data_IF_773929232308
#
_entry.id   IF_773929232308
#
_cell.length_a   1.000
_cell.length_b   1.000
_cell.length_c   1.000
_cell.angle_alpha   90.00
_cell.angle_beta   90.00
_cell.angle_gamma   90.00
#
_symmetry.space_group_name_H-M   'P 1'
#
loop_
_entity.id
_entity.type
_entity.pdbx_description
1 polymer ?
#
# COMPACT_ATOMS: atom_id res chain seq x y z
N UNK A 1 -31.99 -18.28 0.93
CA UNK A 1 -30.89 -17.11 0.81
C UNK A 1 -30.40 -16.01 1.30
N UNK A 2 -29.81 -15.97 2.50
CA UNK A 2 -29.84 -14.96 3.51
C UNK A 2 -29.50 -13.33 2.94
N UNK A 3 -30.60 -13.05 3.41
CA UNK A 3 -30.09 -11.12 2.99
C UNK A 3 -29.36 -10.25 4.14
N UNK A 4 -28.56 -10.71 4.42
CA UNK A 4 -28.17 -9.99 5.69
C UNK A 4 -26.78 -9.46 5.57
N UNK A 5 -26.20 -10.21 4.37
CA UNK A 5 -24.48 -9.43 4.25
C UNK A 5 -24.60 -7.93 3.52
N UNK A 6 -25.33 -7.43 3.61
CA UNK A 6 -25.75 -6.13 2.96
C UNK A 6 -25.77 -4.35 4.32
N UNK A 7 -25.55 -5.31 5.58
CA UNK A 7 -25.55 -4.13 6.52
C UNK A 7 -24.45 -3.60 6.97
N UNK A 8 -23.23 -3.93 6.61
CA UNK A 8 -21.73 -3.76 7.07
C UNK A 8 -21.00 -2.25 6.33
N UNK A 9 -21.45 -1.88 5.58
CA UNK A 9 -21.17 -0.02 5.84
C UNK A 9 -22.25 0.63 4.89
N UNK A 10 -23.44 1.08 5.44
CA UNK A 10 -24.44 2.22 4.98
C UNK A 10 -23.85 3.58 4.88
N UNK A 11 -23.34 4.02 4.12
CA UNK A 11 -22.68 5.58 4.16
C UNK A 11 -23.81 6.22 4.11
N UNK A 12 -24.27 6.77 5.28
CA UNK A 12 -24.74 7.88 5.63
C UNK A 12 -24.42 9.08 5.26
N UNK A 13 -25.70 9.79 4.22
CA UNK A 13 -25.22 11.16 3.80
C UNK A 13 -26.32 12.22 4.55
N UNK A 14 -25.83 13.23 5.07
CA UNK A 14 -26.98 14.14 5.99
C UNK A 14 -26.98 15.16 4.63
N UNK A 15 -28.23 15.41 4.44
CA UNK A 15 -28.68 16.27 3.54
C UNK A 15 -27.39 18.13 3.34
N UNK A 16 -26.77 18.62 4.51
CA UNK A 16 -26.55 19.45 4.50
C UNK A 16 -24.47 19.14 4.75
N UNK A 17 -24.41 17.96 4.91
CA UNK A 17 -22.90 17.71 5.51
C UNK A 17 -21.44 17.34 3.68
N UNK A 18 -22.02 17.62 2.68
CA UNK A 18 -21.36 17.12 1.36
C UNK A 18 -20.64 15.81 1.52
N UNK A 19 -19.90 15.13 0.30
CA UNK A 19 -19.53 13.85 0.58
C UNK A 19 -18.26 14.18 1.68
N UNK A 20 -18.77 13.78 3.01
CA UNK A 20 -18.35 13.11 3.85
C UNK A 20 -17.41 11.70 4.04
N UNK A 21 -15.95 11.67 3.41
CA UNK A 21 -15.20 10.24 3.02
C UNK A 21 -15.32 10.08 4.50
N UNK A 22 -15.96 9.18 4.96
CA UNK A 22 -15.90 8.37 6.29
C UNK A 22 -14.67 7.86 6.19
N UNK A 23 -13.68 7.70 5.88
CA UNK A 23 -12.50 7.05 6.63
C UNK A 23 -13.03 5.97 8.00
N UNK A 24 -13.82 5.00 7.76
CA UNK A 24 -13.80 3.76 8.73
C UNK A 24 -12.52 3.05 8.54
N UNK A 25 -11.68 3.76 8.92
CA UNK A 25 -10.69 2.60 9.43
C UNK A 25 -10.55 1.81 10.67
N UNK A 26 -11.45 0.82 10.17
CA UNK A 26 -11.26 -0.19 11.35
C UNK A 26 -9.77 -0.84 12.33
N UNK A 27 -9.98 -0.74 13.63
CA UNK A 27 -8.47 -0.52 13.54
C UNK A 27 -8.50 -1.96 13.63
N UNK A 28 -7.90 -2.51 12.63
CA UNK A 28 -7.76 -3.95 11.75
C UNK A 28 -7.15 -5.16 12.61
N UNK A 29 -6.58 -4.49 13.85
CA UNK A 29 -5.60 -5.76 14.87
C UNK A 29 -6.43 -5.57 15.78
N UNK A 30 -7.29 -4.73 16.96
CA UNK A 30 -8.24 -4.22 17.45
C UNK A 30 -9.52 -5.37 17.53
N UNK A 31 -10.02 -5.53 16.24
CA UNK A 31 -11.29 -6.35 15.61
C UNK A 31 -10.68 -7.57 15.56
N UNK A 32 -9.42 -7.88 15.54
CA UNK A 32 -8.93 -9.42 15.58
C UNK A 32 -10.06 -10.21 17.30
N UNK A 33 -10.72 -11.71 16.47
CA UNK A 33 -11.39 -12.43 17.65
C UNK A 33 -10.08 -13.22 18.53
N UNK A 34 -9.98 -12.97 19.30
CA UNK A 34 -9.27 -13.47 20.23
C UNK A 34 -9.00 -15.09 20.43
N UNK A 35 -9.46 -15.73 19.79
CA UNK A 35 -9.58 -17.32 19.11
C UNK A 35 -9.03 -17.46 18.32
N UNK A 36 -8.70 -16.55 17.12
CA UNK A 36 -8.06 -16.02 15.80
C UNK A 36 -6.86 -15.46 15.55
N UNK A 37 -6.21 -14.70 17.04
CA UNK A 37 -4.75 -14.65 17.37
C UNK A 37 -5.09 -13.36 18.35
N UNK A 38 -4.11 -12.65 18.40
CA UNK A 38 -3.76 -11.92 19.21
C UNK A 38 -3.38 -10.30 18.64
N UNK A 39 -4.70 -9.19 18.62
CA UNK A 39 -4.29 -8.22 17.65
C UNK A 39 -2.56 -6.71 18.52
N UNK A 40 -2.51 -7.26 19.47
CA UNK A 40 -1.07 -6.63 19.74
C UNK A 40 0.02 -7.45 18.98
N UNK A 41 -0.37 -8.17 19.34
CA UNK A 41 0.94 -9.24 18.40
C UNK A 41 0.80 -9.11 16.87
N UNK A 42 -0.55 -9.53 16.51
CA UNK A 42 0.05 -9.29 15.42
C UNK A 42 0.06 -7.64 14.45
N UNK A 43 -0.40 -6.30 15.19
CA UNK A 43 0.26 -5.54 14.98
C UNK A 43 2.28 -4.88 15.22
N UNK A 44 2.62 -5.27 16.18
CA UNK A 44 3.98 -5.78 16.42
C UNK A 44 4.43 -6.26 15.35
N UNK A 45 3.87 -7.49 14.65
CA UNK A 45 4.68 -8.35 13.30
C UNK A 45 4.38 -7.47 12.06
N UNK A 46 3.32 -6.74 12.17
CA UNK A 46 2.99 -6.09 10.71
C UNK A 46 4.00 -4.64 10.70
N UNK A 47 4.20 -4.63 11.70
CA UNK A 47 5.51 -3.01 11.93
C UNK A 47 6.54 -4.03 11.45
N UNK A 48 7.60 -5.35 11.52
CA UNK A 48 8.15 -6.11 10.82
C UNK A 48 8.22 -6.17 9.49
N UNK A 49 7.53 -6.33 9.30
CA UNK A 49 6.78 -6.43 7.69
C UNK A 49 5.15 -6.45 7.30
N UNK A 50 4.62 -5.37 6.40
CA UNK A 50 2.86 -5.64 6.05
C UNK A 50 3.07 -7.06 5.58
N UNK A 51 1.86 -7.58 5.37
CA UNK A 51 1.33 -8.62 4.98
C UNK A 51 1.57 -8.64 3.04
N UNK A 52 1.49 -7.55 2.61
CA UNK A 52 2.01 -7.04 1.29
C UNK A 52 3.44 -7.36 1.30
N UNK A 53 4.10 -7.16 1.98
CA UNK A 53 5.60 -7.69 2.13
C UNK A 53 5.96 -8.95 2.20
N UNK A 54 4.99 -9.72 3.13
CA UNK A 54 5.45 -10.96 3.59
C UNK A 54 4.64 -12.04 1.94
N UNK A 55 3.50 -11.52 1.85
CA UNK A 55 3.32 -12.16 0.45
C UNK A 55 4.11 -12.08 -0.87
N UNK A 56 4.47 -10.33 -0.68
CA UNK A 56 5.21 -10.67 -2.02
C UNK A 56 6.99 -11.55 -1.53
N UNK A 57 7.51 -11.69 -0.91
CA UNK A 57 8.50 -12.35 -0.69
C UNK A 57 8.47 -13.77 -0.94
N UNK A 58 7.04 -14.32 -0.41
CA UNK A 58 6.38 -15.83 -0.63
C UNK A 58 6.20 -16.18 -2.17
N UNK A 59 5.67 -15.12 -3.07
CA UNK A 59 5.61 -14.88 -4.44
C UNK A 59 6.77 -15.09 -4.90
N UNK A 60 7.60 -14.62 -5.05
CA UNK A 60 8.94 -14.19 -5.46
C UNK A 60 9.92 -15.18 -5.49
N UNK A 61 9.89 -16.31 -3.99
CA UNK A 61 10.51 -17.76 -3.86
C UNK A 61 9.68 -18.61 -4.72
N UNK A 62 8.38 -18.46 -4.60
CA UNK A 62 7.34 -19.82 -5.17
C UNK A 62 7.39 -19.66 -6.94
N UNK A 63 7.62 -18.53 -7.61
CA UNK A 63 7.76 -17.80 -8.96
C UNK A 63 9.05 -18.95 -9.26
N UNK A 64 10.55 -18.02 -8.38
CA UNK A 64 12.14 -18.78 -8.45
C UNK A 64 11.74 -20.37 -8.65
N UNK A 65 11.02 -21.26 -7.73
CA UNK A 65 11.04 -22.55 -7.64
C UNK A 65 10.18 -23.10 -9.04
N UNK A 66 8.91 -22.50 -8.87
CA UNK A 66 8.21 -22.74 -9.88
C UNK A 66 9.32 -22.76 -11.85
N UNK A 67 9.55 -21.60 -11.69
CA UNK A 67 10.22 -21.82 -12.84
C UNK A 67 11.77 -22.76 -12.85
N UNK A 68 12.41 -23.33 -12.36
CA UNK A 68 13.21 -24.19 -12.09
C UNK A 68 12.45 -25.71 -11.79
N UNK A 69 10.96 -25.54 -12.30
CA UNK A 69 10.42 -27.41 -12.22
C UNK A 69 10.27 -27.31 -13.89
N UNK A 70 10.77 -28.28 -14.10
CA UNK A 70 10.79 -29.15 -15.01
C UNK A 70 9.38 -29.67 -15.53
N UNK A 71 8.96 -30.31 -14.60
CA UNK A 71 7.35 -30.88 -14.93
C UNK A 71 6.54 -30.28 -14.08
N UNK A 72 5.75 -30.02 -14.50
CA UNK A 72 4.31 -28.86 -14.32
C UNK A 72 3.20 -29.56 -14.76
N UNK A 73 1.98 -29.53 -14.04
CA UNK A 73 0.79 -29.43 -14.75
C UNK A 73 0.01 -28.31 -15.63
N UNK A 74 -0.41 -28.62 -16.52
CA UNK A 74 -0.94 -27.90 -17.29
C UNK A 74 -1.76 -26.58 -16.46
N UNK A 75 -2.83 -27.17 -15.33
CA UNK A 75 -3.16 -26.15 -14.30
C UNK A 75 -2.15 -25.09 -13.29
N UNK A 76 -0.92 -26.13 -12.67
CA UNK A 76 0.06 -25.10 -12.19
C UNK A 76 0.52 -24.02 -12.76
N UNK A 77 0.95 -24.68 -14.90
CA UNK A 77 1.21 -23.89 -15.50
C UNK A 77 0.01 -21.90 -15.67
N UNK A 78 -0.74 -22.88 -15.55
CA UNK A 78 -1.71 -21.50 -16.13
C UNK A 78 -1.77 -20.80 -14.25
N UNK A 79 -1.69 -21.25 -13.25
CA UNK A 79 -1.71 -20.87 -12.37
C UNK A 79 -0.55 -20.09 -11.94
N UNK A 80 0.54 -20.04 -12.47
CA UNK A 80 1.69 -19.91 -12.33
C UNK A 80 1.62 -18.46 -12.65
N UNK A 81 1.42 -18.20 -14.92
CA UNK A 81 1.16 -17.37 -15.35
C UNK A 81 0.24 -16.22 -14.62
N UNK A 82 -0.69 -17.03 -14.21
CA UNK A 82 -1.84 -15.77 -13.25
C UNK A 82 -0.75 -14.89 -12.12
N UNK A 83 -0.22 -15.80 -11.47
CA UNK A 83 0.70 -15.28 -10.41
C UNK A 83 1.36 -14.24 -10.97
N UNK A 84 2.27 -14.40 -11.80
CA UNK A 84 3.36 -13.79 -12.35
C UNK A 84 2.35 -12.27 -13.07
N UNK A 85 1.28 -12.60 -13.76
CA UNK A 85 0.25 -11.22 -14.26
C UNK A 85 0.28 -10.38 -12.92
N UNK A 86 -0.45 -11.36 -11.66
CA UNK A 86 -0.37 -10.18 -10.51
C UNK A 86 0.64 -9.99 -10.21
N UNK A 87 1.82 -10.39 -9.74
CA UNK A 87 2.93 -9.62 -9.40
C UNK A 87 3.74 -8.56 -9.98
N UNK A 88 3.13 -8.73 -11.63
CA UNK A 88 3.70 -7.24 -12.73
C UNK A 88 2.88 -6.62 -12.32
N UNK A 89 1.19 -6.22 -12.37
CA UNK A 89 0.46 -5.37 -11.94
C UNK A 89 0.67 -4.68 -10.53
N UNK A 90 0.74 -5.19 -9.39
CA UNK A 90 1.26 -4.71 -8.19
C UNK A 90 2.65 -3.82 -8.36
N UNK A 91 3.48 -4.72 -9.08
CA UNK A 91 4.63 -3.77 -8.73
C UNK A 91 4.44 -2.27 -9.87
N UNK A 92 3.58 -3.01 -10.81
CA UNK A 92 3.53 -1.43 -11.73
C UNK A 92 2.55 -0.41 -10.84
N UNK A 93 1.92 -0.65 -10.14
CA UNK A 93 1.19 0.25 -8.95
C UNK A 93 1.97 0.84 -7.92
N UNK A 94 2.79 -0.07 -7.69
CA UNK A 94 4.43 0.72 -6.46
C UNK A 94 4.96 1.72 -7.39
N UNK A 95 5.27 1.47 -8.68
CA UNK A 95 5.97 2.16 -9.36
C UNK A 95 5.14 3.66 -9.81
N UNK A 96 4.03 3.39 -10.29
CA UNK A 96 3.07 4.71 -10.72
C UNK A 96 2.90 5.55 -9.80
N UNK A 97 2.73 5.04 -8.58
CA UNK A 97 2.24 5.74 -6.79
C UNK A 97 3.68 6.43 -6.81
N UNK A 98 5.13 6.34 -7.09
CA UNK A 98 6.07 6.64 -6.18
C UNK A 98 6.49 7.66 -7.43
N UNK A 99 6.14 7.65 -8.34
CA UNK A 99 6.01 8.72 -9.52
C UNK A 99 5.34 9.58 -9.23
N UNK A 100 4.15 9.46 -9.00
CA UNK A 100 2.86 10.17 -8.53
C UNK A 100 3.26 11.13 -7.00
N UNK A 101 3.90 10.53 -6.33
CA UNK A 101 4.56 11.25 -5.39
C UNK A 101 5.62 12.53 -5.41
N UNK A 102 6.26 11.70 -6.23
CA UNK A 102 7.65 12.66 -6.44
C UNK A 102 6.97 13.91 -7.59
N UNK A 103 6.69 13.62 -8.69
CA UNK A 103 5.82 14.70 -9.21
C UNK A 103 4.75 15.79 -8.29
N UNK A 104 4.35 15.26 -7.35
CA UNK A 104 3.22 15.80 -6.44
C UNK A 104 4.09 17.34 -5.36
N UNK A 105 5.10 16.45 -4.97
CA UNK A 105 6.34 17.05 -4.45
C UNK A 105 6.92 18.32 -5.15
N UNK A 106 7.40 17.76 -6.25
CA UNK A 106 7.90 18.90 -7.36
C UNK A 106 7.06 20.33 -7.45
N UNK A 107 5.48 19.84 -7.99
CA UNK A 107 4.65 20.96 -8.53
C UNK A 107 4.49 21.52 -7.27
N UNK A 108 4.42 20.95 -5.64
CA UNK A 108 4.25 21.77 -3.86
C UNK A 108 5.75 22.41 -3.79
N UNK A 109 6.68 22.23 -4.42
CA UNK A 109 8.01 22.92 -4.30
C UNK A 109 7.82 24.18 -5.16
N UNK A 110 7.50 24.27 -6.41
CA UNK A 110 7.50 25.18 -7.45
C UNK A 110 6.66 25.85 -7.00
N UNK A 111 5.36 25.56 -6.27
CA UNK A 111 4.58 26.50 -5.63
C UNK A 111 4.96 27.58 -4.62
N UNK A 112 5.60 26.39 -4.07
CA UNK A 112 5.97 27.61 -2.84
C UNK A 112 7.23 28.36 -2.33
N UNK A 113 8.09 28.25 -4.06
CA UNK A 113 8.93 29.27 -4.52
C UNK A 113 8.33 30.36 -5.21
N UNK A 114 7.27 30.36 -5.56
CA UNK A 114 6.13 31.30 -5.77
C UNK A 114 5.78 31.97 -4.69
N UNK A 115 4.83 31.29 -4.11
CA UNK A 115 4.48 32.13 -2.90
C UNK A 115 5.15 32.43 -1.91
N UNK A 116 6.21 32.17 -1.00
CA UNK A 116 6.98 32.26 0.03
C UNK A 116 8.52 32.10 -0.49
N UNK A 117 8.96 32.70 -1.27
CA UNK A 117 10.48 32.62 -1.31
C UNK A 117 11.25 32.48 -0.45
N UNK A 118 11.21 32.31 1.23
CA UNK A 118 11.86 32.59 2.21
C UNK A 118 11.20 31.41 2.55
N UNK A 119 10.38 30.55 2.68
CA UNK A 119 10.20 29.50 3.75
C UNK A 119 10.47 28.84 2.37
N UNK A 120 10.72 28.53 0.93
CA UNK A 120 11.47 27.64 0.34
C UNK A 120 12.58 27.67 0.19
N UNK A 121 13.30 29.10 0.28
CA UNK A 121 14.84 29.05 0.75
C UNK A 121 15.63 28.06 2.04
N UNK A 122 14.29 28.18 3.15
CA UNK A 122 14.73 27.23 4.72
C UNK A 122 14.29 26.14 4.18
N UNK A 123 13.32 25.45 3.74
CA UNK A 123 13.42 24.04 3.46
C UNK A 123 14.30 23.45 2.42
N UNK A 124 15.05 24.29 1.34
CA UNK A 124 15.91 24.02 0.45
C UNK A 124 17.17 23.99 1.39
N UNK A 125 17.33 24.65 2.38
CA UNK A 125 18.93 24.18 2.98
C UNK A 125 18.50 23.13 3.88
N UNK A 126 17.22 22.49 4.11
CA UNK A 126 17.28 21.51 4.85
C UNK A 126 16.99 20.27 4.08
N UNK A 127 16.61 20.23 3.36
CA UNK A 127 16.53 19.22 1.81
C UNK A 127 18.17 19.08 1.18
N UNK A 128 18.51 19.73 1.09
CA UNK A 128 20.50 20.09 1.23
C UNK A 128 21.51 19.27 1.92
N UNK A 129 20.86 19.46 3.31
CA UNK A 129 21.55 18.55 4.48
C UNK A 129 21.60 17.20 4.43
N UNK A 130 19.71 16.24 4.04
CA UNK A 130 19.40 15.22 3.98
C UNK A 130 20.55 14.68 2.95
N UNK A 131 20.29 15.40 1.89
CA UNK A 131 21.23 14.51 0.63
C UNK A 131 22.45 14.82 1.01
N UNK A 132 23.04 15.26 1.95
CA UNK A 132 24.28 15.18 1.88
C UNK A 132 24.41 13.79 2.83
N UNK A 133 23.66 13.42 4.25
CA UNK A 133 23.80 12.84 5.33
C UNK A 133 23.68 11.12 4.33
N UNK A 134 23.07 11.31 3.38
CA UNK A 134 22.74 9.68 2.52
C UNK A 134 23.64 9.38 1.61
N UNK A 135 25.18 10.22 1.65
CA UNK A 135 26.26 10.30 0.40
C UNK A 135 27.17 9.88 1.56
#
# INVERSE_FOLDING_TARGET
>A
MYPWIWLWAPNFYFPLSGAVDQTIQPDLFDSIDPRAGNGSVERRAFQVASYGRQLGLITEVLLDIARKQETMSTEAKESMKCLEGIQGKIEKIKEDESTSIAAELDARLLRLKTQDPNAFSRLRTRLLAIVKDDS
#
